data_IF_649532897940
#
_entry.id   IF_649532897940
#
_cell.length_a   1.000
_cell.length_b   1.000
_cell.length_c   1.000
_cell.angle_alpha   90.00
_cell.angle_beta   90.00
_cell.angle_gamma   90.00
#
_symmetry.space_group_name_H-M   'P 1'
#
loop_
_entity.id
_entity.type
_entity.pdbx_description
1 polymer ?
#
# COMPACT_ATOMS: atom_id res chain seq x y z
N UNK A 1 -3.52 -13.68 -4.00
CA UNK A 1 -4.22 -12.01 -3.76
C UNK A 1 -3.12 -11.08 -4.43
N UNK A 2 -2.11 -10.67 -3.80
CA UNK A 2 -1.21 -9.29 -3.99
C UNK A 2 -0.84 -9.61 -5.65
N UNK A 3 0.37 -10.53 -5.65
CA UNK A 3 1.41 -11.36 -6.81
C UNK A 3 0.05 -11.32 -7.60
N UNK A 4 -0.54 -11.86 -7.67
CA UNK A 4 -0.97 -12.50 -8.90
C UNK A 4 -1.97 -11.12 -9.07
N UNK A 5 -2.59 -10.44 -8.54
CA UNK A 5 -2.90 -9.00 -9.06
C UNK A 5 -1.50 -8.39 -9.93
N UNK A 6 -0.94 -7.62 -9.21
CA UNK A 6 0.78 -7.47 -9.59
C UNK A 6 0.79 -7.84 -11.09
N UNK A 7 1.32 -9.01 -11.17
CA UNK A 7 1.45 -9.83 -12.54
C UNK A 7 0.40 -10.06 -13.85
N UNK A 8 -1.07 -9.63 -13.17
CA UNK A 8 -2.02 -9.29 -13.94
C UNK A 8 -1.99 -7.47 -14.54
N UNK A 9 -1.58 -6.71 -13.82
CA UNK A 9 -1.10 -5.44 -14.06
C UNK A 9 -0.03 -5.11 -15.20
N UNK A 10 0.94 -6.23 -14.63
CA UNK A 10 2.34 -6.00 -15.78
C UNK A 10 1.49 -6.43 -16.87
N UNK A 11 0.64 -7.75 -17.12
CA UNK A 11 0.32 -7.75 -18.44
C UNK A 11 -0.46 -6.98 -19.19
N UNK A 12 -1.32 -6.55 -18.02
CA UNK A 12 -2.36 -5.57 -18.95
C UNK A 12 -1.73 -3.93 -19.36
N UNK A 13 -1.60 -3.60 -18.49
CA UNK A 13 -0.08 -2.24 -18.42
C UNK A 13 0.82 -2.54 -19.09
N UNK A 14 0.93 -1.95 -20.27
CA UNK A 14 2.17 -1.75 -21.42
C UNK A 14 3.33 -0.56 -20.59
N UNK A 15 3.34 -0.67 -19.33
CA UNK A 15 4.59 0.42 -18.86
C UNK A 15 5.85 -0.42 -18.50
N UNK A 16 6.96 0.30 -18.62
CA UNK A 16 8.30 0.30 -18.87
C UNK A 16 8.46 0.74 -17.03
N UNK A 17 7.75 1.00 -16.25
CA UNK A 17 8.21 1.57 -15.12
C UNK A 17 6.55 1.23 -14.03
N UNK A 18 7.06 0.37 -12.84
CA UNK A 18 6.17 -0.07 -11.63
C UNK A 18 6.80 1.01 -10.92
N UNK A 19 5.52 1.13 -9.69
CA UNK A 19 6.00 1.72 -8.34
C UNK A 19 5.24 0.97 -7.27
N UNK A 20 5.13 0.62 -5.82
CA UNK A 20 4.16 0.43 -4.74
C UNK A 20 4.13 1.63 -3.69
N UNK A 21 3.04 2.25 -3.93
CA UNK A 21 2.96 3.04 -2.71
C UNK A 21 2.26 2.42 -1.76
N UNK A 22 2.84 2.87 -0.28
CA UNK A 22 2.17 2.68 0.91
C UNK A 22 1.87 3.51 1.67
N UNK A 23 0.64 3.60 2.12
CA UNK A 23 -0.12 4.66 3.72
C UNK A 23 1.26 5.42 3.98
N UNK A 24 1.17 6.05 4.40
CA UNK A 24 1.79 6.88 5.39
C UNK A 24 1.44 6.75 6.60
N UNK A 25 2.36 6.48 7.93
CA UNK A 25 1.84 6.26 9.53
C UNK A 25 1.21 7.58 9.98
N UNK A 26 -0.15 8.02 10.59
CA UNK A 26 -0.15 8.87 11.12
C UNK A 26 -1.21 10.05 10.86
N UNK A 27 -1.11 11.29 11.33
CA UNK A 27 -2.37 12.23 10.88
C UNK A 27 -1.80 12.48 9.84
N UNK A 28 -2.76 12.54 8.35
CA UNK A 28 -2.64 13.49 7.51
C UNK A 28 -3.37 14.96 7.40
N UNK A 29 -3.30 15.94 6.68
CA UNK A 29 -3.75 17.16 6.47
C UNK A 29 -5.34 16.97 6.78
N UNK A 30 -6.01 16.34 5.74
CA UNK A 30 -7.03 16.17 5.97
C UNK A 30 -7.94 15.97 7.58
N UNK A 31 -7.25 15.39 8.25
CA UNK A 31 -7.16 14.70 9.28
C UNK A 31 -7.54 16.42 10.73
N UNK A 32 -6.14 17.15 10.14
CA UNK A 32 -6.54 18.52 10.22
C UNK A 32 -7.89 19.26 9.92
N UNK A 33 -8.21 19.40 8.72
CA UNK A 33 -9.18 20.30 8.17
C UNK A 33 -10.71 19.98 8.86
N UNK A 34 -10.93 18.42 8.85
CA UNK A 34 -11.57 17.78 9.31
C UNK A 34 -11.74 16.65 10.39
N UNK A 35 -12.25 17.25 11.34
CA UNK A 35 -12.20 16.00 13.07
C UNK A 35 -12.77 15.15 12.86
N UNK A 36 -13.53 14.49 11.81
CA UNK A 36 -14.33 13.64 12.02
C UNK A 36 -13.94 12.80 10.88
N UNK A 37 -12.76 12.99 10.28
CA UNK A 37 -12.07 12.32 9.24
C UNK A 37 -11.86 10.88 9.28
N UNK A 38 -12.52 9.26 9.32
CA UNK A 38 -12.12 8.52 9.54
C UNK A 38 -12.37 7.85 11.00
N UNK A 39 -13.76 8.93 11.17
CA UNK A 39 -13.79 8.73 13.03
C UNK A 39 -14.76 6.79 13.07
N UNK A 40 -15.41 6.74 11.97
CA UNK A 40 -15.95 5.30 11.81
C UNK A 40 -15.12 4.23 11.06
N UNK A 41 -14.05 4.34 11.01
CA UNK A 41 -12.88 3.13 10.20
C UNK A 41 -12.77 2.09 11.38
N UNK A 42 -13.52 0.89 11.14
CA UNK A 42 -12.91 -0.31 12.10
C UNK A 42 -11.04 -0.03 12.26
N UNK A 43 -10.89 -0.46 13.18
CA UNK A 43 -9.36 -0.87 13.41
C UNK A 43 -8.98 -2.08 11.83
N UNK A 44 -7.68 -1.78 11.62
CA UNK A 44 -7.12 -3.00 10.79
C UNK A 44 -7.06 -3.97 11.29
N UNK A 45 -7.31 -5.56 10.54
CA UNK A 45 -7.51 -6.52 10.93
C UNK A 45 -6.05 -6.90 11.31
N UNK A 46 -5.44 -7.56 12.54
CA UNK A 46 -4.35 -7.87 13.44
C UNK A 46 -3.45 -8.71 12.51
N UNK A 47 -4.05 -9.56 11.13
CA UNK A 47 -2.83 -10.02 10.32
C UNK A 47 -2.14 -9.36 8.95
N UNK A 48 -3.39 -8.23 9.02
CA UNK A 48 -2.95 -6.96 7.57
C UNK A 48 -1.60 -6.38 7.69
N UNK A 49 -1.06 -5.75 9.07
CA UNK A 49 0.03 -5.35 8.96
C UNK A 49 1.12 -6.66 8.70
N UNK A 50 1.51 -7.80 9.07
CA UNK A 50 2.18 -8.29 8.58
C UNK A 50 2.30 -9.09 7.13
N UNK A 51 1.15 -9.14 6.85
CA UNK A 51 0.70 -9.38 5.29
C UNK A 51 1.85 -8.13 4.30
N UNK A 52 1.27 -6.77 5.00
CA UNK A 52 2.02 -5.67 4.34
C UNK A 52 3.16 -6.04 4.18
N UNK A 53 4.54 -6.17 5.61
CA UNK A 53 5.56 -6.09 6.00
C UNK A 53 6.06 -7.54 4.94
N UNK A 54 5.53 -8.84 4.60
CA UNK A 54 5.30 -9.45 3.19
C UNK A 54 5.56 -8.95 1.74
N UNK A 55 4.22 -8.38 2.00
CA UNK A 55 4.51 -7.73 0.28
C UNK A 55 5.55 -6.53 -0.27
N UNK A 56 5.79 -5.89 1.20
CA UNK A 56 7.03 -4.94 0.91
C UNK A 56 8.74 -5.92 0.73
N UNK A 57 8.58 -6.84 1.50
CA UNK A 57 9.85 -8.09 1.29
C UNK A 57 9.53 -8.10 -0.06
N UNK A 58 9.01 -9.12 -0.55
CA UNK A 58 8.48 -9.17 -2.02
C UNK A 58 8.95 -8.23 -2.85
N UNK A 59 7.79 -6.89 -2.87
CA UNK A 59 8.43 -5.96 -3.83
C UNK A 59 10.44 -5.65 -3.96
N UNK A 60 10.79 -5.43 -2.83
CA UNK A 60 12.34 -5.60 -2.51
C UNK A 60 12.95 -6.60 -3.59
N UNK A 61 12.73 -7.57 -3.52
CA UNK A 61 12.99 -9.03 -4.50
C UNK A 61 13.26 -9.10 -5.65
N UNK A 62 11.79 -8.16 -5.99
CA UNK A 62 11.80 -8.19 -7.63
C UNK A 62 11.88 -6.70 -8.09
N UNK A 63 12.83 -6.07 -7.07
CA UNK A 63 13.58 -5.01 -7.75
C UNK A 63 12.54 -3.83 -8.31
N UNK A 64 11.29 -3.60 -7.54
CA UNK A 64 10.28 -2.55 -7.84
C UNK A 64 10.07 -1.45 -6.14
N UNK A 65 10.45 -0.16 -6.46
CA UNK A 65 10.71 0.59 -5.67
C UNK A 65 9.60 0.53 -4.90
N UNK A 66 9.29 1.00 -3.93
CA UNK A 66 8.42 0.98 -2.82
C UNK A 66 8.39 2.71 -1.79
N UNK A 67 7.46 3.38 -1.93
CA UNK A 67 7.67 4.48 -0.93
C UNK A 67 6.81 4.43 0.04
N UNK A 68 7.19 5.23 1.15
CA UNK A 68 6.09 5.21 2.17
C UNK A 68 6.78 6.96 2.92
N UNK A 69 5.65 7.67 2.97
CA UNK A 69 6.19 9.30 3.42
C UNK A 69 5.43 9.11 5.31
#
# INVERSE_FOLDING_TARGET
>A
GFLNTLEKIKKRLSSEYICLAFDAPGKTFRDEIFEEYKATRAPAPADIPFQVSKVKEISRYLGIPSFEA
#
